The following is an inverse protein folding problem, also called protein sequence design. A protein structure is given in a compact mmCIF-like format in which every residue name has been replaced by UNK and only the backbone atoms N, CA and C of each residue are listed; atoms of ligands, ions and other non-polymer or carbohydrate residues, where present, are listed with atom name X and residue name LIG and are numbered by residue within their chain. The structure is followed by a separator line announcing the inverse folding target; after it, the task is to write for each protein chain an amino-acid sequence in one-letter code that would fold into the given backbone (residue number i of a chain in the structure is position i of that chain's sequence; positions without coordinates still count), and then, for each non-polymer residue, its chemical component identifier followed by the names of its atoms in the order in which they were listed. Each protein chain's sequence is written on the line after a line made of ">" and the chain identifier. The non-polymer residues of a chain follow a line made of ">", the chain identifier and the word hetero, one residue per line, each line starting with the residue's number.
data_IF_014752175437
#
_entry.id   IF_014752175437
#
_cell.length_a   1.000
_cell.length_b   1.000
_cell.length_c   1.000
_cell.angle_alpha   90.00
_cell.angle_beta   90.00
_cell.angle_gamma   90.00
#
_symmetry.space_group_name_H-M   'P 1'
#
loop_
_entity.id
_entity.type
_entity.pdbx_description
1 polymer ?
#
# COMPACT_ATOMS: atom_id res chain seq x y z
N UNK A 1 -8.72 32.20 59.71
CA UNK A 1 -10.41 31.99 59.74
C UNK A 1 -10.36 32.07 57.94
N UNK A 2 -10.51 30.46 57.41
CA UNK A 2 -11.93 30.20 57.26
C UNK A 2 -12.03 29.79 55.91
N UNK A 3 -11.75 28.68 54.99
CA UNK A 3 -12.65 27.39 54.59
C UNK A 3 -13.62 27.29 53.25
N UNK A 4 -12.87 27.04 52.93
CA UNK A 4 -13.57 25.77 52.14
C UNK A 4 -14.65 25.98 50.66
N UNK A 5 -14.85 25.23 49.82
CA UNK A 5 -15.19 24.61 49.36
C UNK A 5 -15.19 24.19 47.53
N UNK A 6 -14.97 23.44 47.29
CA UNK A 6 -14.85 22.13 47.14
C UNK A 6 -16.40 21.72 46.21
N UNK A 7 -15.92 21.44 44.55
CA UNK A 7 -16.51 20.13 44.17
C UNK A 7 -16.59 20.16 42.58
N UNK A 8 -15.96 19.16 42.44
CA UNK A 8 -16.22 18.29 41.37
C UNK A 8 -17.32 18.81 39.98
N UNK A 9 -16.83 18.61 38.95
CA UNK A 9 -17.29 17.81 37.58
C UNK A 9 -16.47 17.39 37.01
N UNK A 10 -16.65 16.01 36.93
CA UNK A 10 -15.70 14.88 36.21
C UNK A 10 -16.16 14.92 34.71
N UNK A 11 -15.34 15.50 34.09
CA UNK A 11 -15.44 15.16 32.22
C UNK A 11 -14.84 14.18 31.78
N UNK A 12 -15.10 12.87 32.61
CA UNK A 12 -14.71 11.71 31.07
C UNK A 12 -14.25 11.56 29.89
N UNK A 13 -13.13 12.38 29.50
CA UNK A 13 -12.59 12.17 28.10
C UNK A 13 -12.16 10.73 28.42
N UNK A 14 -12.87 10.20 27.94
CA UNK A 14 -11.99 8.97 27.21
C UNK A 14 -11.23 9.14 25.70
N UNK A 15 -10.04 9.47 25.93
CA UNK A 15 -9.05 9.48 25.01
C UNK A 15 -8.73 8.29 24.98
N UNK A 16 -9.58 8.04 23.47
CA UNK A 16 -8.81 6.83 22.78
C UNK A 16 -7.10 6.82 22.40
N UNK A 17 -6.41 6.34 23.03
CA UNK A 17 -5.32 6.22 22.88
C UNK A 17 -5.03 5.29 21.69
N UNK A 18 -5.49 5.44 20.58
CA UNK A 18 -4.98 4.86 19.67
C UNK A 18 -3.07 4.76 19.99
N UNK A 19 -2.81 3.50 20.35
CA UNK A 19 -1.58 3.20 20.74
C UNK A 19 -0.65 2.91 19.47
N UNK A 20 -0.07 3.60 18.83
CA UNK A 20 0.43 3.13 17.58
C UNK A 20 1.57 2.10 17.76
N UNK A 21 1.05 1.23 18.34
CA UNK A 21 2.60 -0.36 18.06
C UNK A 21 3.07 -0.03 16.92
N UNK A 22 4.35 0.55 16.79
CA UNK A 22 5.32 0.50 15.26
C UNK A 22 5.39 -1.45 15.82
N UNK A 23 4.65 -1.71 14.43
CA UNK A 23 4.63 -3.34 13.99
C UNK A 23 5.52 -2.70 12.85
N UNK A 24 7.26 -3.21 12.91
CA UNK A 24 8.05 -3.05 12.08
C UNK A 24 7.23 -4.71 11.36
N UNK A 25 6.56 -4.50 10.36
CA UNK A 25 6.30 -5.22 9.25
C UNK A 25 6.86 -5.78 8.90
N UNK A 26 7.93 -7.15 8.96
CA UNK A 26 8.99 -7.63 7.93
C UNK A 26 8.58 -7.70 6.54
N UNK A 27 9.62 -6.57 5.54
CA UNK A 27 9.61 -7.12 4.42
C UNK A 27 8.79 -8.29 3.79
N UNK A 28 7.89 -8.39 3.49
CA UNK A 28 7.80 -9.80 2.32
C UNK A 28 9.28 -10.48 1.92
N UNK A 29 8.98 -11.61 2.82
CA UNK A 29 10.19 -12.82 1.93
C UNK A 29 9.57 -13.65 0.89
N UNK A 30 10.01 -14.33 -0.20
CA UNK A 30 9.53 -15.04 -1.36
C UNK A 30 9.21 -15.98 -0.92
N UNK A 31 8.39 -16.67 0.23
CA UNK A 31 8.47 -18.17 0.79
C UNK A 31 7.34 -18.46 1.24
N UNK A 32 6.48 -18.03 1.14
CA UNK A 32 4.83 -18.57 1.32
C UNK A 32 4.13 -18.69 0.40
N UNK A 33 3.68 -20.05 -0.58
CA UNK A 33 2.22 -19.72 -0.81
C UNK A 33 0.83 -19.46 -0.05
N UNK A 34 0.03 -19.04 -0.72
CA UNK A 34 -0.98 -17.90 -0.21
C UNK A 34 -2.14 -19.26 0.47
N UNK A 35 -2.04 -19.20 1.77
CA UNK A 35 -3.80 -19.85 2.30
C UNK A 35 -4.55 -20.05 2.15
N UNK A 36 -5.64 -20.74 2.02
CA UNK A 36 -6.92 -20.76 1.73
C UNK A 36 -7.52 -19.85 2.72
N UNK A 37 -7.92 -18.96 2.31
CA UNK A 37 -8.76 -17.06 2.70
C UNK A 37 -7.43 -15.91 3.12
N UNK A 38 -6.35 -16.49 2.07
CA UNK A 38 -5.70 -15.15 1.93
C UNK A 38 -6.05 -14.15 1.06
N UNK A 39 -5.87 -12.66 1.24
CA UNK A 39 -6.22 -11.86 0.17
C UNK A 39 -4.94 -11.07 -0.45
N UNK A 40 -3.71 -12.04 -0.48
CA UNK A 40 -2.80 -12.11 -1.18
C UNK A 40 -2.53 -11.67 -3.20
N UNK A 41 -2.88 -10.89 -3.67
CA UNK A 41 -2.82 -10.60 -5.30
C UNK A 41 -4.44 -10.25 -5.50
N UNK A 42 -5.07 -9.51 -4.27
CA UNK A 42 -6.51 -8.98 -4.29
C UNK A 42 -6.31 -7.53 -4.18
N UNK A 43 -7.08 -6.83 -4.43
CA UNK A 43 -7.61 -5.84 -4.17
C UNK A 43 -8.76 -5.53 -3.09
N UNK A 44 -7.75 -5.11 -2.59
CA UNK A 44 -9.05 -3.76 -1.27
C UNK A 44 -9.78 -2.26 -1.57
N UNK A 45 -10.79 -2.52 -1.64
CA UNK A 45 -11.13 -1.05 -2.18
C UNK A 45 -11.62 -0.35 -0.57
N UNK A 46 -11.50 0.94 -0.63
CA UNK A 46 -12.39 1.34 0.40
C UNK A 46 -13.42 1.28 0.53
N UNK A 47 -14.69 0.93 1.21
CA UNK A 47 -16.24 1.78 1.16
C UNK A 47 -16.08 2.96 1.33
N UNK A 48 -17.12 3.20 0.96
CA UNK A 48 -17.96 4.73 1.30
C UNK A 48 -18.29 5.23 2.02
N UNK A 49 -18.30 4.14 3.20
CA UNK A 49 -18.51 4.51 5.27
C UNK A 49 -16.59 4.36 5.24
N UNK A 50 -15.99 4.31 4.85
CA UNK A 50 -14.74 4.53 5.31
C UNK A 50 -14.52 5.43 6.07
N UNK A 51 -14.05 5.75 7.56
CA UNK A 51 -13.86 6.47 8.53
C UNK A 51 -12.48 7.00 8.61
N UNK A 52 -11.40 6.75 8.10
CA UNK A 52 -9.63 7.15 8.24
C UNK A 52 -10.11 8.31 6.98
N UNK A 53 -9.81 9.38 7.29
CA UNK A 53 -9.50 9.80 5.70
C UNK A 53 -8.56 9.73 5.25
N UNK A 54 -7.07 9.04 5.75
CA UNK A 54 -6.38 8.49 4.47
C UNK A 54 -6.95 7.52 3.84
N UNK A 55 -7.78 6.74 4.11
CA UNK A 55 -7.87 5.57 2.82
C UNK A 55 -9.35 5.94 2.17
N UNK A 56 -9.54 7.22 2.18
CA UNK A 56 -11.35 7.62 1.31
C UNK A 56 -10.56 6.80 -0.24
N UNK A 57 -11.65 6.15 -0.80
CA UNK A 57 -11.57 6.34 -2.15
C UNK A 57 -10.29 5.81 -2.53
N UNK A 58 -10.05 4.77 -1.70
CA UNK A 58 -8.20 3.90 -1.72
C UNK A 58 -8.48 3.04 -2.25
N UNK A 59 -7.44 2.34 -3.38
CA UNK A 59 -7.69 0.65 -3.72
C UNK A 59 -6.05 0.31 -3.67
N UNK A 60 -5.97 -0.30 -2.71
CA UNK A 60 -5.13 -1.06 -2.38
C UNK A 60 -4.53 -2.46 -2.69
N UNK A 61 -3.43 -2.85 -3.63
CA UNK A 61 -3.06 -4.04 -4.01
C UNK A 61 -2.20 -4.74 -2.53
N UNK A 62 -2.65 -6.14 -2.27
CA UNK A 62 -2.32 -7.00 -1.52
C UNK A 62 -1.43 -7.64 -1.47
N UNK A 63 -0.33 -7.52 -0.90
CA UNK A 63 1.23 -7.96 -1.62
C UNK A 63 1.33 -9.05 -0.41
N UNK A 64 0.74 -9.47 0.88
CA UNK A 64 1.04 -10.24 1.38
C UNK A 64 -0.21 -10.09 2.43
N UNK A 65 -0.72 -11.19 3.13
CA UNK A 65 -1.78 -11.50 4.10
C UNK A 65 -1.58 -13.34 4.90
N UNK A 66 -1.35 -12.73 5.75
CA UNK A 66 -1.39 -14.17 6.57
C UNK A 66 -1.69 -13.88 8.32
N UNK A 67 -1.23 -14.93 9.07
CA UNK A 67 -1.57 -14.62 10.42
C UNK A 67 -0.51 -13.59 11.06
N UNK A 68 0.12 -13.22 10.54
CA UNK A 68 1.42 -12.14 11.22
C UNK A 68 0.87 -10.98 10.59
N UNK A 69 0.00 -10.62 9.83
CA UNK A 69 -0.58 -9.58 9.53
C UNK A 69 -0.85 -9.41 7.94
N UNK A 70 -0.81 -8.38 7.65
CA UNK A 70 -1.58 -8.36 6.09
C UNK A 70 -0.60 -6.68 5.81
N UNK A 71 0.27 -6.83 4.32
CA UNK A 71 0.99 -5.56 3.89
C UNK A 71 0.21 -5.68 2.29
N UNK A 72 0.14 -3.98 1.87
CA UNK A 72 -0.68 -3.42 0.46
C UNK A 72 -0.06 -2.33 0.17
N UNK A 73 0.21 -2.41 -1.08
CA UNK A 73 0.27 -1.06 -1.48
C UNK A 73 -0.57 -0.35 -2.31
N UNK A 74 -0.99 1.06 -1.72
CA UNK A 74 -1.83 2.07 -2.79
C UNK A 74 -1.66 2.07 -3.70
N UNK A 75 -2.39 1.55 -5.18
CA UNK A 75 -2.02 1.78 -6.08
C UNK A 75 -2.91 3.43 -7.12
N UNK A 76 -3.79 3.89 -6.64
CA UNK A 76 -4.70 4.79 -6.99
C UNK A 76 -4.45 6.57 -6.53
N UNK A 77 -3.12 6.57 -5.94
CA UNK A 77 -3.17 8.09 -4.92
C UNK A 77 -1.74 8.60 -5.59
N UNK A 78 -1.63 9.13 -7.09
CA UNK A 78 -0.30 9.44 -7.79
C UNK A 78 -0.05 11.21 -6.51
N UNK A 79 1.23 11.34 -6.65
CA UNK A 79 1.94 12.49 -5.97
C UNK A 79 2.57 13.42 -7.15
N UNK A 80 2.69 12.93 -8.67
CA UNK A 80 3.54 13.57 -8.96
C UNK A 80 4.53 13.17 -10.30
N UNK A 81 4.99 13.62 -11.09
CA UNK A 81 6.07 12.68 -11.75
C UNK A 81 6.99 13.56 -11.20
N UNK A 82 8.22 12.83 -11.58
CA UNK A 82 9.68 12.60 -11.26
C UNK A 82 10.57 12.41 -12.62
N UNK A 83 12.32 13.20 -12.64
CA UNK A 83 13.07 12.74 -13.62
C UNK A 83 13.61 11.33 -12.64
N UNK A 84 13.62 10.26 -13.60
CA UNK A 84 14.50 8.98 -12.33
C UNK A 84 15.96 9.06 -12.50
N UNK A 85 16.53 10.04 -12.83
CA UNK A 85 18.19 10.88 -12.76
C UNK A 85 17.75 10.90 -10.87
N UNK A 86 16.85 12.24 -10.93
CA UNK A 86 16.44 13.01 -9.60
C UNK A 86 16.21 12.17 -8.35
N UNK A 87 15.28 10.95 -8.98
CA UNK A 87 14.71 9.81 -8.00
C UNK A 87 16.38 8.85 -7.06
N UNK A 88 16.93 8.60 -8.56
CA UNK A 88 17.95 7.46 -8.05
C UNK A 88 18.85 8.90 -6.75
N UNK A 89 19.22 9.98 -7.29
CA UNK A 89 20.10 10.53 -6.65
C UNK A 89 19.40 10.76 -5.16
N UNK A 90 18.01 11.24 -4.90
CA UNK A 90 17.36 11.53 -3.69
C UNK A 90 17.28 9.86 -2.90
N UNK A 91 17.31 8.98 -3.69
CA UNK A 91 17.76 7.90 -2.79
C UNK A 91 19.50 7.34 -2.79
N UNK A 92 20.25 8.01 -2.83
CA UNK A 92 21.62 8.24 -2.37
C UNK A 92 22.85 7.29 -3.75
N UNK A 93 22.13 7.45 -4.41
CA UNK A 93 22.96 7.04 -6.22
C UNK A 93 23.71 8.24 -6.56
N UNK A 94 25.23 8.18 -6.23
CA UNK A 94 26.28 9.01 -6.59
C UNK A 94 26.26 9.35 -8.25
N UNK A 95 26.04 8.43 -8.81
CA UNK A 95 26.12 8.97 -10.41
C UNK A 95 24.43 8.47 -11.09
N UNK A 96 23.88 9.28 -10.81
CA UNK A 96 22.07 8.93 -11.98
C UNK A 96 22.08 8.82 -12.87
N UNK A 97 23.01 8.29 -13.65
CA UNK A 97 22.80 8.05 -15.18
C UNK A 97 21.64 7.11 -15.32
N UNK A 98 20.45 8.02 -15.33
CA UNK A 98 18.88 7.14 -15.90
C UNK A 98 17.85 8.26 -16.78
N UNK A 99 17.48 8.03 -18.01
CA UNK A 99 16.49 8.61 -18.53
C UNK A 99 14.94 8.69 -18.20
N UNK A 100 14.52 9.26 -19.01
CA UNK A 100 13.21 9.66 -18.53
C UNK A 100 12.58 10.14 -17.60
N UNK A 101 11.10 9.95 -17.06
CA UNK A 101 10.42 10.47 -16.08
C UNK A 101 9.19 9.27 -15.77
N UNK A 102 9.18 9.18 -14.80
CA UNK A 102 8.29 8.32 -13.92
C UNK A 102 7.53 8.81 -12.59
N UNK A 103 6.31 8.57 -12.62
CA UNK A 103 5.27 9.00 -11.91
C UNK A 103 5.31 7.74 -10.80
N UNK A 104 4.85 8.78 -9.53
CA UNK A 104 5.01 8.37 -8.01
C UNK A 104 3.92 8.47 -7.36
N UNK A 105 3.85 7.20 -6.57
CA UNK A 105 2.55 7.32 -6.03
C UNK A 105 2.50 7.45 -4.60
N UNK A 106 1.70 7.90 -3.25
CA UNK A 106 1.67 7.10 -2.54
C UNK A 106 0.82 6.15 -2.08
N UNK A 107 2.18 5.31 -1.59
CA UNK A 107 1.68 3.84 -1.31
C UNK A 107 1.22 3.39 0.05
N UNK A 108 0.95 4.38 1.24
CA UNK A 108 0.40 4.11 2.08
C UNK A 108 1.32 5.27 3.04
N UNK A 109 0.64 5.02 4.67
CA UNK A 109 1.14 5.56 5.48
C UNK A 109 2.34 5.35 6.44
N UNK A 110 2.29 4.01 5.67
CA UNK A 110 3.63 3.46 7.15
C UNK A 110 4.67 3.56 6.28
N UNK A 111 5.80 4.09 6.71
CA UNK A 111 7.26 4.09 6.30
C UNK A 111 7.22 4.89 5.36
N UNK A 112 6.95 6.08 4.77
CA UNK A 112 6.85 7.40 3.30
C UNK A 112 8.04 7.27 2.68
N UNK A 113 9.34 6.99 3.01
CA UNK A 113 10.43 7.21 2.54
C UNK A 113 11.11 5.73 2.06
N UNK A 114 10.18 4.76 2.25
CA UNK A 114 10.56 3.36 1.71
C UNK A 114 9.99 3.10 0.03
N UNK A 115 10.74 3.14 -0.91
CA UNK A 115 9.84 2.73 -1.90
C UNK A 115 9.65 1.68 -2.64
N UNK A 116 9.04 1.10 -3.15
CA UNK A 116 8.02 0.00 -3.75
C UNK A 116 8.20 0.15 -5.26
N UNK A 117 8.54 -1.04 -6.20
CA UNK A 117 7.95 -0.67 -7.33
C UNK A 117 7.07 -2.53 -7.42
N UNK A 118 5.61 -2.40 -7.76
CA UNK A 118 4.82 -2.99 -8.34
C UNK A 118 5.15 -3.01 -9.93
N UNK A 119 5.35 -4.32 -10.43
CA UNK A 119 5.31 -4.72 -11.71
C UNK A 119 4.87 -6.00 -12.69
N UNK A 120 4.77 -5.93 -13.66
CA UNK A 120 4.48 -7.15 -14.24
C UNK A 120 5.62 -8.27 -14.20
N UNK A 121 5.30 -9.16 -14.32
CA UNK A 121 6.07 -10.60 -13.85
C UNK A 121 6.93 -11.05 -14.98
N UNK A 122 7.18 -10.30 -16.12
CA UNK A 122 8.16 -10.63 -17.07
C UNK A 122 9.81 -9.64 -16.72
N UNK A 123 9.59 -9.17 -15.09
CA UNK A 123 11.29 -8.86 -14.79
C UNK A 123 11.21 -9.47 -13.72
N UNK A 124 12.26 -9.57 -13.32
CA UNK A 124 13.41 -10.44 -11.78
C UNK A 124 14.08 -10.24 -11.52
N UNK A 125 14.68 -9.98 -9.73
CA UNK A 125 15.57 -9.84 -9.47
C UNK A 125 15.43 -10.70 -8.13
N UNK A 126 16.61 -10.92 -7.14
CA UNK A 126 16.77 -11.66 -5.94
C UNK A 126 15.66 -10.96 -5.09
N UNK A 127 15.42 -10.07 -4.82
CA UNK A 127 14.75 -9.74 -4.11
C UNK A 127 13.09 -9.21 -4.42
N UNK A 128 13.22 -9.29 -5.55
CA UNK A 128 11.64 -9.83 -5.94
C UNK A 128 10.72 -10.57 -5.18
N UNK A 129 9.48 -10.41 -4.93
CA UNK A 129 8.18 -11.14 -4.49
C UNK A 129 7.51 -11.58 -5.48
N UNK A 130 7.04 -12.20 -5.90
CA UNK A 130 6.20 -12.71 -6.67
C UNK A 130 4.46 -12.11 -5.71
N UNK A 131 3.70 -11.84 -6.56
CA UNK A 131 2.40 -11.61 -6.12
C UNK A 131 0.94 -12.41 -7.22
N UNK A 132 0.30 -13.10 -6.29
CA UNK A 132 -0.02 -13.75 -7.30
C UNK A 132 -0.89 -12.83 -8.42
N UNK A 133 -1.44 -13.67 -9.50
CA UNK A 133 -1.97 -13.02 -10.80
C UNK A 133 -1.19 -12.32 -11.83
N UNK A 134 -0.17 -12.63 -11.83
CA UNK A 134 1.10 -12.00 -13.08
C UNK A 134 2.07 -10.81 -12.26
N UNK A 135 2.03 -10.52 -11.31
CA UNK A 135 2.13 -9.24 -10.68
C UNK A 135 3.24 -9.51 -9.97
N UNK A 136 4.37 -8.69 -9.42
CA UNK A 136 5.39 -8.86 -8.95
C UNK A 136 5.54 -7.56 -7.67
N UNK A 137 6.69 -7.48 -7.39
CA UNK A 137 7.26 -6.27 -6.28
C UNK A 137 8.60 -6.45 -6.06
N UNK A 138 8.75 -5.30 -6.37
CA UNK A 138 11.18 -5.22 -6.33
C UNK A 138 10.93 -4.27 -4.95
N UNK A 139 11.45 -4.07 -3.76
CA UNK A 139 12.01 -2.90 -3.14
C UNK A 139 13.19 -2.20 -3.63
N UNK A 140 14.47 -3.16 -4.07
CA UNK A 140 15.66 -2.68 -4.66
C UNK A 140 15.82 -1.55 -5.32
N UNK A 141 16.21 -0.71 -5.23
CA UNK A 141 16.78 0.86 -6.29
C UNK A 141 17.62 0.69 -7.41
N UNK A 142 18.06 -1.03 -7.63
CA UNK A 142 18.39 -1.48 -9.24
C UNK A 142 17.10 -1.36 -9.87
N UNK A 143 16.08 -1.90 -9.67
CA UNK A 143 15.18 -1.40 -10.99
C UNK A 143 14.81 -0.59 -11.52
N UNK A 144 15.18 0.79 -10.54
CA UNK A 144 14.63 2.24 -11.44
C UNK A 144 16.02 2.63 -11.78
N UNK A 145 17.38 1.65 -12.03
CA UNK A 145 18.31 1.61 -13.08
C UNK A 145 17.98 0.90 -13.89
N UNK A 146 17.38 -0.48 -13.88
CA UNK A 146 16.85 -1.03 -14.85
C UNK A 146 16.00 -0.36 -15.95
N UNK A 147 15.05 0.08 -15.62
CA UNK A 147 13.84 1.40 -15.96
C UNK A 147 14.25 1.70 -16.83
N UNK A 148 15.64 2.77 -15.90
CA UNK A 148 16.03 4.14 -17.44
C UNK A 148 16.50 3.24 -18.22
N UNK A 149 17.68 2.03 -18.02
CA UNK A 149 18.07 1.33 -19.23
C UNK A 149 17.35 1.01 -20.07
N UNK A 150 16.33 1.12 -20.02
CA UNK A 150 15.12 -0.04 -20.90
C UNK A 150 15.75 -1.16 -20.77
N UNK A 151 15.37 -1.76 -19.12
CA UNK A 151 15.77 -3.18 -19.16
C UNK A 151 14.82 -3.21 -18.10
N UNK A 152 13.80 -2.66 -17.39
CA UNK A 152 13.20 -2.93 -16.93
C UNK A 152 11.87 -3.90 -17.38
N UNK A 153 10.28 -4.12 -16.01
CA UNK A 153 9.79 -4.89 -16.27
C UNK A 153 8.70 -3.71 -17.58
N UNK A 154 7.86 -4.18 -18.41
CA UNK A 154 7.25 -3.32 -19.24
C UNK A 154 6.26 -2.93 -18.69
N UNK A 155 5.83 -3.28 -17.61
CA UNK A 155 4.53 -2.02 -16.81
C UNK A 155 5.34 -1.93 -15.43
N UNK A 156 4.95 -1.26 -14.78
CA UNK A 156 5.63 -0.60 -13.41
C UNK A 156 4.70 0.95 -12.70
N UNK A 157 4.39 0.53 -11.26
CA UNK A 157 4.02 1.35 -10.32
C UNK A 157 5.18 1.60 -9.37
N UNK A 158 5.45 2.95 -9.28
CA UNK A 158 6.47 3.30 -8.12
C UNK A 158 6.04 4.13 -7.05
N UNK A 159 5.50 3.05 -6.01
CA UNK A 159 4.97 3.86 -4.46
C UNK A 159 6.18 3.97 -3.43
N UNK A 160 5.61 5.02 -2.58
CA UNK A 160 6.57 5.16 -1.61
C UNK A 160 5.88 4.93 -0.06
N UNK A 161 5.86 4.56 0.37
CA UNK A 161 5.42 4.26 1.77
C UNK A 161 4.55 2.54 1.42
N UNK A 162 3.46 2.17 2.56
CA UNK A 162 2.32 0.91 2.37
C UNK A 162 1.61 1.41 3.41
N UNK A 163 0.63 0.27 3.13
CA UNK A 163 -0.85 -0.19 3.78
C UNK A 163 -0.05 -0.96 5.00
N UNK A 164 -0.46 -0.96 6.34
CA UNK A 164 0.12 -2.37 7.19
C UNK A 164 -1.13 -2.24 8.12
N UNK A 165 -1.24 -3.90 8.45
CA UNK A 165 -2.18 -4.63 9.32
C UNK A 165 -1.51 -5.45 10.26
N UNK A 166 -1.96 -5.23 11.69
CA UNK A 166 -1.25 -6.22 12.60
C UNK A 166 -2.26 -7.56 12.51
N UNK A 167 -2.06 -8.46 12.95
CA UNK A 167 -2.67 -9.62 12.92
C UNK A 167 -4.07 -9.66 13.44
N UNK A 168 -5.12 -10.19 12.50
CA UNK A 168 -6.60 -9.81 12.88
C UNK A 168 -6.95 -8.70 12.56
N UNK A 169 -6.16 -7.68 12.30
CA UNK A 169 -6.83 -5.88 12.69
C UNK A 169 -7.44 -5.81 10.94
N UNK A 170 -6.99 -6.42 9.70
CA UNK A 170 -7.36 -6.56 8.54
C UNK A 170 -9.00 -6.92 8.44
N UNK A 171 -9.09 -8.49 9.21
CA UNK A 171 -10.12 -9.52 9.50
C UNK A 171 -11.83 -8.64 10.00
N UNK A 172 -11.12 -8.01 11.02
CA UNK A 172 -11.64 -6.78 11.59
C UNK A 172 -12.48 -5.66 11.02
N UNK A 173 -11.55 -5.05 10.38
CA UNK A 173 -12.15 -4.28 9.41
C UNK A 173 -12.90 -4.49 8.77
N UNK A 174 -12.80 -5.58 7.68
CA UNK A 174 -13.35 -6.62 6.75
C UNK A 174 -15.13 -6.88 7.09
N UNK A 175 -15.25 -7.23 8.68
CA UNK A 175 -16.41 -7.68 9.26
C UNK A 175 -17.09 -6.17 9.48
N UNK A 176 -16.36 -5.32 9.61
CA UNK A 176 -16.95 -3.76 9.72
C UNK A 176 -17.54 -3.32 8.83
N UNK A 177 -17.09 -3.88 7.31
CA UNK A 177 -17.62 -3.32 6.00
C UNK A 177 -16.81 -1.89 5.70
N UNK A 178 -15.54 -1.66 6.33
CA UNK A 178 -14.46 -0.84 5.38
C UNK A 178 -13.90 -1.02 4.70
N UNK A 179 -13.97 -2.49 3.99
CA UNK A 179 -12.71 -2.82 2.87
C UNK A 179 -14.03 -3.58 2.00
N UNK A 180 -13.89 -3.73 1.22
CA UNK A 180 -14.21 -4.71 0.16
C UNK A 180 -13.35 -5.37 -0.94
N UNK A 181 -13.42 -6.41 -1.31
CA UNK A 181 -12.40 -7.27 -1.99
C UNK A 181 -12.69 -7.24 -3.40
N UNK A 182 -12.11 -7.46 -4.80
CA UNK A 182 -11.98 -8.29 -5.68
C UNK A 182 -10.74 -8.80 -6.30
N UNK A 183 -10.75 -9.59 -7.26
CA UNK A 183 -9.67 -9.84 -8.12
C UNK A 183 -8.84 -9.13 -8.52
N UNK A 184 -7.53 -8.92 -8.81
CA UNK A 184 -6.85 -7.83 -9.32
C UNK A 184 -6.52 -7.84 -10.66
N UNK A 185 -6.83 -7.09 -11.17
CA UNK A 185 -6.71 -6.68 -12.53
C UNK A 185 -5.34 -6.13 -13.15
N UNK A 186 -4.66 -6.17 -13.66
CA UNK A 186 -3.72 -5.45 -14.27
C UNK A 186 -3.84 -4.49 -14.96
N UNK A 187 -4.95 -3.74 -15.77
CA UNK A 187 -5.21 -3.09 -15.99
C UNK A 187 -5.73 -1.67 -14.94
N UNK A 188 -6.80 -2.55 -13.83
CA UNK A 188 -6.78 -1.47 -12.85
C UNK A 188 -5.41 -1.57 -11.69
N UNK A 189 -4.40 -2.02 -12.54
CA UNK A 189 -3.20 -2.20 -11.38
C UNK A 189 -2.57 -0.61 -12.05
N UNK A 190 -2.16 -0.72 -13.51
CA UNK A 190 -1.40 0.02 -14.22
C UNK A 190 -2.36 1.09 -15.12
N UNK A 191 -3.90 0.97 -14.61
CA UNK A 191 -4.58 2.24 -15.22
C UNK A 191 -3.94 3.29 -15.31
N UNK A 192 -3.68 4.28 -16.19
CA UNK A 192 -3.60 5.80 -16.51
C UNK A 192 -5.07 6.75 -16.11
N UNK A 193 -5.65 6.00 -16.10
CA UNK A 193 -7.06 7.40 -15.02
C UNK A 193 -6.98 6.72 -13.84
N UNK A 194 -5.87 6.91 -12.80
CA UNK A 194 -6.17 7.18 -11.92
C UNK A 194 -7.64 7.29 -10.66
N UNK A 195 -7.94 8.68 -11.10
CA UNK A 195 -9.03 8.99 -10.83
C UNK A 195 -10.48 8.19 -10.87
N UNK A 196 -10.38 7.29 -11.65
CA UNK A 196 -11.42 6.35 -12.01
C UNK A 196 -10.89 5.14 -11.39
N UNK A 197 -9.94 4.72 -10.65
CA UNK A 197 -9.84 3.26 -10.38
C UNK A 197 -10.14 2.93 -8.92
N UNK A 198 -10.49 3.72 -8.37
CA UNK A 198 -11.67 3.05 -7.39
C UNK A 198 -13.33 2.70 -7.51
N UNK A 199 -13.91 4.16 -8.66
CA UNK A 199 -14.99 3.37 -9.48
C UNK A 199 -15.13 2.24 -10.15
N UNK A 200 -14.25 1.96 -10.45
CA UNK A 200 -14.32 1.00 -11.89
C UNK A 200 -13.43 -0.50 -10.69
N UNK A 201 -13.03 -0.46 -9.73
CA UNK A 201 -12.69 -1.70 -8.36
C UNK A 201 -14.34 -1.56 -8.02
N UNK A 202 -15.01 -0.82 -7.57
CA UNK A 202 -15.97 -0.62 -6.96
C UNK A 202 -17.18 -1.31 -7.94
N UNK A 203 -17.39 -1.36 -9.25
CA UNK A 203 -18.28 -1.81 -9.74
C UNK A 203 -18.26 -3.54 -10.02
N UNK A 204 -16.42 -3.84 -9.96
CA UNK A 204 -16.14 -5.59 -10.14
C UNK A 204 -15.97 -5.73 -8.51
N UNK A 205 -16.35 -5.59 -7.14
CA UNK A 205 -16.19 -5.54 -6.01
C UNK A 205 -17.12 -7.35 -5.77
N UNK A 206 -16.52 -8.08 -5.19
CA UNK A 206 -17.08 -9.06 -5.07
C UNK A 206 -18.55 -8.43 -3.50
N UNK A 207 -19.29 -9.10 -3.21
CA UNK A 207 -20.29 -8.74 -2.43
C UNK A 207 -20.33 -10.36 -1.63
N UNK A 208 -19.51 -10.24 -0.58
CA UNK A 208 -19.52 -11.60 -0.03
C UNK A 208 -21.07 -11.52 0.59
N UNK A 209 -21.96 -12.30 0.38
CA UNK A 209 -23.45 -12.71 0.62
C UNK A 209 -23.03 -13.28 2.08
#
# INVERSE_FOLDING_TARGET
>A
MALTFLQRLGSILAGMFLCASLVHAAFPTAADKPKDGSLTGQLLIASPSMGDPRFLQTVILMVRHDHNGAFGIVINRPIGDRPLAALLAALGDKDPVAAGTVRIFAGGPVEPDIGFVVHSTDYHRADTVDIDGGLAMTSSREILRDIGNQRGPNKSLIAFGYAGWAPGQLEGELAQGFWFTTPQDTKLVFDDDRDAVWDHAMKRRTQDL
#
